data_IF_388244166509
#
_entry.id   IF_388244166509
#
_cell.length_a   1.000
_cell.length_b   1.000
_cell.length_c   1.000
_cell.angle_alpha   90.00
_cell.angle_beta   90.00
_cell.angle_gamma   90.00
#
_symmetry.space_group_name_H-M   'P 1'
#
loop_
_entity.id
_entity.type
_entity.pdbx_description
1 polymer ?
#
# COMPACT_ATOMS: atom_id res chain seq x y z
N UNK A 1 -25.95 -7.92 9.31
CA UNK A 1 -24.86 -8.23 8.80
C UNK A 1 -24.06 -6.51 7.68
N UNK A 2 -24.64 -6.09 7.17
CA UNK A 2 -24.60 -4.69 6.92
C UNK A 2 -23.69 -3.58 7.15
N UNK A 3 -23.62 -3.70 8.60
CA UNK A 3 -22.79 -2.76 9.80
C UNK A 3 -21.44 -3.08 9.53
N UNK A 4 -21.21 -4.32 9.83
CA UNK A 4 -19.96 -5.05 9.80
C UNK A 4 -18.55 -4.51 8.72
N UNK A 5 -19.18 -4.99 7.22
CA UNK A 5 -18.52 -4.74 6.31
C UNK A 5 -18.67 -3.35 5.69
N UNK A 6 -19.35 -2.24 6.16
CA UNK A 6 -18.80 -0.89 5.88
C UNK A 6 -17.47 -0.26 7.30
N UNK A 7 -17.44 -0.72 8.05
CA UNK A 7 -16.17 -0.56 9.37
C UNK A 7 -15.44 -0.74 8.33
N UNK A 8 -14.79 -2.64 7.88
CA UNK A 8 -13.60 -2.76 7.58
C UNK A 8 -13.61 -1.86 5.97
N UNK A 9 -14.48 -1.78 5.00
CA UNK A 9 -14.40 -0.77 4.22
C UNK A 9 -13.71 0.11 4.10
N UNK A 10 -13.88 1.01 5.25
CA UNK A 10 -13.68 2.41 5.84
C UNK A 10 -12.21 2.33 5.94
N UNK A 11 -11.79 1.36 7.16
CA UNK A 11 -10.76 1.45 7.10
C UNK A 11 -9.62 0.72 6.34
N UNK A 12 -9.91 -0.17 5.48
CA UNK A 12 -9.20 -0.18 3.97
C UNK A 12 -9.29 0.68 3.17
N UNK A 13 -9.97 1.55 2.91
CA UNK A 13 -10.32 3.01 2.18
C UNK A 13 -8.59 3.95 2.78
N UNK A 14 -9.01 4.04 4.51
CA UNK A 14 -8.18 5.00 5.19
C UNK A 14 -7.06 4.14 4.83
N UNK A 15 -6.58 3.12 4.79
CA UNK A 15 -5.20 2.29 4.66
C UNK A 15 -4.74 2.92 3.53
N UNK A 16 -5.42 2.79 2.40
CA UNK A 16 -4.46 2.78 0.90
C UNK A 16 -4.58 4.56 0.75
N UNK A 17 -5.43 5.40 1.17
CA UNK A 17 -5.07 6.36 0.93
C UNK A 17 -3.71 7.04 2.03
N UNK A 18 -3.93 6.67 2.67
CA UNK A 18 -2.01 7.09 3.73
C UNK A 18 -0.98 5.99 3.11
N UNK A 19 -1.65 5.04 2.30
CA UNK A 19 -0.38 4.53 1.32
C UNK A 19 0.08 5.30 0.60
N UNK A 20 -0.74 6.03 -0.14
CA UNK A 20 -0.66 6.55 -1.65
C UNK A 20 -0.04 8.09 -1.30
N UNK A 21 0.13 8.65 0.08
CA UNK A 21 0.18 9.73 0.42
C UNK A 21 1.93 9.64 0.71
N UNK A 22 2.08 8.19 1.27
CA UNK A 22 3.46 7.77 2.00
C UNK A 22 4.10 7.57 0.18
N UNK A 23 3.47 7.16 -1.00
CA UNK A 23 4.27 7.33 -1.94
C UNK A 23 4.91 8.58 -2.60
N UNK A 24 3.49 9.79 -2.26
CA UNK A 24 3.94 11.11 -2.91
C UNK A 24 4.91 11.70 -2.06
N UNK A 25 5.14 11.52 -0.53
CA UNK A 25 6.25 11.92 0.50
C UNK A 25 7.52 10.94 -0.67
N UNK A 26 7.84 10.54 -0.81
CA UNK A 26 8.45 9.24 -1.57
C UNK A 26 9.30 10.25 -2.98
N UNK A 27 7.78 10.25 -3.70
CA UNK A 27 8.40 10.81 -4.47
C UNK A 27 8.93 12.61 -4.56
N UNK A 28 8.38 12.87 -4.16
CA UNK A 28 9.05 14.20 -3.54
C UNK A 28 10.51 14.36 -2.72
N UNK A 29 11.18 13.32 -2.00
CA UNK A 29 12.00 13.03 -1.50
C UNK A 29 13.29 12.79 -2.87
N UNK A 30 12.66 11.82 -3.78
CA UNK A 30 13.72 12.19 -4.77
C UNK A 30 13.51 13.01 -5.72
N UNK A 31 12.91 14.00 -6.00
CA UNK A 31 12.74 15.22 -6.54
C UNK A 31 13.58 16.28 -5.67
N UNK A 32 13.23 16.25 -4.49
CA UNK A 32 14.51 16.78 -3.78
C UNK A 32 16.16 16.50 -3.92
N UNK A 33 16.19 15.29 -3.76
CA UNK A 33 17.18 15.00 -3.84
C UNK A 33 18.26 15.68 -5.69
N UNK A 34 17.09 15.01 -6.22
CA UNK A 34 17.48 15.71 -8.08
C UNK A 34 17.73 17.22 -8.01
N UNK A 35 17.24 17.96 -7.07
CA UNK A 35 17.44 19.42 -6.99
C UNK A 35 18.59 19.72 -5.79
N UNK A 36 18.53 19.07 -5.22
CA UNK A 36 20.12 19.06 -4.28
C UNK A 36 21.26 18.92 -5.50
N UNK A 37 20.87 17.99 -6.15
CA UNK A 37 22.49 17.39 -7.20
C UNK A 37 22.60 18.90 -7.89
N UNK A 38 21.44 19.27 -8.78
CA UNK A 38 21.32 20.54 -9.94
C UNK A 38 21.74 22.02 -8.57
N UNK A 39 21.29 22.20 -7.36
CA UNK A 39 22.08 23.15 -6.41
C UNK A 39 24.00 23.13 -6.36
N UNK A 40 24.07 21.68 -5.84
CA UNK A 40 25.93 21.43 -5.97
C UNK A 40 26.43 21.54 -7.18
N UNK A 41 25.79 21.07 -8.57
CA UNK A 41 26.97 21.51 -9.48
C UNK A 41 26.29 22.34 -10.55
N UNK A 42 25.61 23.55 -10.15
CA UNK A 42 25.32 24.45 -10.64
C UNK A 42 26.73 25.60 -10.94
N UNK A 43 26.98 25.93 -12.29
CA UNK A 43 28.10 26.94 -12.45
C UNK A 43 27.02 28.36 -12.47
N UNK A 44 25.91 27.99 -12.62
CA UNK A 44 25.13 29.69 -13.07
C UNK A 44 24.52 30.31 -11.23
N UNK A 45 24.19 31.18 -10.91
CA UNK A 45 23.61 31.60 -9.87
C UNK A 45 22.14 31.44 -9.97
N UNK A 46 21.73 31.97 -11.11
CA UNK A 46 20.13 31.88 -11.65
C UNK A 46 19.58 30.54 -11.35
N UNK A 47 20.81 29.47 -11.80
CA UNK A 47 19.79 28.27 -12.25
C UNK A 47 19.76 27.51 -10.26
N UNK A 48 21.52 27.91 -9.75
CA UNK A 48 21.20 27.50 -8.17
C UNK A 48 19.97 28.05 -7.98
N UNK A 49 19.89 29.22 -7.56
CA UNK A 49 18.26 30.04 -7.15
C UNK A 49 17.16 29.53 -7.50
N UNK A 50 16.96 29.02 -8.72
CA UNK A 50 15.94 28.54 -8.97
C UNK A 50 15.48 26.72 -8.71
N UNK A 51 16.73 26.18 -8.36
CA UNK A 51 16.69 24.98 -7.90
C UNK A 51 16.21 25.32 -6.40
N UNK A 52 17.05 26.23 -5.53
CA UNK A 52 16.85 26.24 -4.36
C UNK A 52 15.49 26.35 -4.32
N UNK A 53 13.99 27.24 -4.76
CA UNK A 53 12.76 27.28 -4.22
C UNK A 53 12.34 26.21 -4.97
N UNK A 54 12.37 25.39 -5.82
CA UNK A 54 11.74 23.92 -6.07
C UNK A 54 11.80 23.38 -5.46
N UNK A 55 13.28 22.56 -4.79
CA UNK A 55 13.64 22.47 -3.46
C UNK A 55 12.63 22.79 -2.64
N UNK A 56 12.82 24.35 -1.64
CA UNK A 56 11.62 25.00 -0.34
C UNK A 56 10.47 24.39 -0.30
N UNK A 57 9.40 24.31 -1.71
CA UNK A 57 8.70 23.90 -2.29
C UNK A 57 8.00 22.73 -1.57
N UNK A 58 8.80 21.80 -2.00
CA UNK A 58 8.79 20.41 -2.12
C UNK A 58 9.40 19.66 -0.37
N UNK A 59 10.39 20.30 0.19
CA UNK A 59 10.21 20.03 1.41
C UNK A 59 8.77 20.70 2.28
N UNK A 60 8.66 21.93 1.93
CA UNK A 60 7.38 21.86 3.15
C UNK A 60 5.90 21.09 2.54
N UNK A 61 6.08 20.70 0.97
CA UNK A 61 4.79 19.72 0.95
C UNK A 61 5.27 18.37 1.32
N UNK A 62 6.45 18.19 1.79
CA UNK A 62 7.00 16.66 2.23
C UNK A 62 6.20 16.15 3.88
N UNK A 63 6.93 17.73 3.97
CA UNK A 63 7.09 17.89 5.52
C UNK A 63 5.02 17.79 6.01
N UNK A 64 4.49 18.24 5.45
CA UNK A 64 2.94 18.30 5.66
C UNK A 64 2.53 16.78 5.75
N UNK A 65 2.71 16.29 4.33
CA UNK A 65 2.43 14.79 3.57
C UNK A 65 3.07 13.57 5.15
N UNK A 66 4.26 13.92 5.56
CA UNK A 66 4.84 13.10 6.23
C UNK A 66 3.75 13.00 7.99
N UNK A 67 3.87 14.68 8.18
CA UNK A 67 3.54 14.34 9.62
C UNK A 67 1.49 14.05 9.56
N UNK A 68 0.96 14.42 8.84
CA UNK A 68 -0.45 13.83 8.14
C UNK A 68 -0.47 12.26 8.00
N UNK A 69 0.38 11.43 7.70
CA UNK A 69 0.74 10.00 7.77
C UNK A 69 1.16 9.79 9.06
N UNK A 70 1.65 10.46 9.54
CA UNK A 70 2.03 9.52 10.85
C UNK A 70 0.81 9.88 11.54
N UNK A 71 0.21 11.18 11.91
CA UNK A 71 -1.07 11.15 12.71
C UNK A 71 -2.06 10.32 12.37
N UNK A 72 -2.28 10.05 10.73
CA UNK A 72 -3.46 8.80 10.83
C UNK A 72 -2.94 7.10 11.32
N UNK A 73 -1.30 7.09 10.89
CA UNK A 73 -1.14 5.36 11.20
C UNK A 73 -0.98 5.59 12.67
N UNK A 74 -0.63 6.86 13.51
CA UNK A 74 -1.05 6.61 14.85
C UNK A 74 -3.10 6.34 15.50
N UNK A 75 -3.27 7.61 14.97
CA UNK A 75 -4.65 7.29 14.58
C UNK A 75 -5.36 5.80 15.02
N UNK A 76 -5.12 4.88 13.79
CA UNK A 76 -5.09 3.23 14.04
C UNK A 76 -4.52 2.74 14.62
N UNK A 77 -3.60 3.25 15.15
CA UNK A 77 -2.40 2.64 16.33
C UNK A 77 -3.80 2.43 17.79
N UNK A 78 -4.05 3.41 18.18
CA UNK A 78 -5.02 3.95 18.96
C UNK A 78 -6.52 3.26 18.91
N UNK A 79 -6.88 3.23 17.78
CA UNK A 79 -8.03 2.58 17.40
C UNK A 79 -8.01 0.99 17.71
N UNK A 80 -6.87 0.71 16.84
CA UNK A 80 -6.48 -1.26 17.21
C UNK A 80 -6.43 -1.37 18.59
N UNK A 81 -6.08 -0.85 19.48
CA UNK A 81 -5.94 -1.34 21.14
C UNK A 81 -7.28 -1.54 21.37
N UNK A 82 -8.51 -1.05 21.35
CA UNK A 82 -10.08 -0.67 21.26
C UNK A 82 -10.67 -1.94 21.03
N UNK A 83 -9.98 -2.62 19.70
CA UNK A 83 -10.66 -3.72 19.01
C UNK A 83 -10.18 -5.01 19.65
N UNK A 84 -11.52 -5.70 20.47
CA UNK A 84 -11.49 -6.96 20.89
C UNK A 84 -10.51 -7.73 19.89
N UNK A 85 -9.25 -8.97 20.72
CA UNK A 85 -8.47 -10.09 19.58
C UNK A 85 -10.01 -10.89 19.10
N UNK A 86 -11.19 -10.60 19.52
CA UNK A 86 -12.06 -11.76 18.94
C UNK A 86 -13.03 -11.14 17.75
N UNK A 87 -12.74 -9.85 17.62
CA UNK A 87 -13.05 -9.48 16.11
C UNK A 87 -12.42 -10.03 14.68
N UNK A 88 -13.54 -10.49 14.06
CA UNK A 88 -12.81 -11.27 12.50
C UNK A 88 -11.83 -10.49 12.48
N UNK A 89 -11.87 -9.04 12.16
CA UNK A 89 -11.19 -8.22 11.15
C UNK A 89 -9.67 -7.95 11.98
N UNK A 90 -9.32 -8.18 13.60
CA UNK A 90 -8.60 -8.04 14.31
C UNK A 90 -7.50 -7.91 13.30
N UNK A 91 -6.73 -9.04 12.97
CA UNK A 91 -5.80 -9.93 12.35
C UNK A 91 -5.40 -8.45 11.15
N UNK A 92 -6.63 -8.57 10.21
CA UNK A 92 -6.31 -7.07 8.90
C UNK A 92 -6.19 -6.25 9.52
N UNK A 93 -6.58 -5.61 10.16
CA UNK A 93 -6.24 -4.31 11.01
C UNK A 93 -4.87 -3.86 11.70
N UNK A 94 -4.36 -5.14 12.48
CA UNK A 94 -2.73 -4.97 12.71
C UNK A 94 -1.80 -5.19 11.84
N UNK A 95 -2.11 -5.84 10.86
CA UNK A 95 -1.35 -6.58 9.46
C UNK A 95 -1.15 -5.22 8.59
N UNK A 96 -2.53 -4.53 8.22
CA UNK A 96 -2.29 -2.65 8.15
C UNK A 96 -1.65 -1.78 8.26
N UNK A 97 -1.86 -1.50 9.93
CA UNK A 97 -1.14 -0.94 10.88
C UNK A 97 0.24 -1.36 10.59
N UNK A 98 1.15 -2.59 11.14
CA UNK A 98 2.55 -2.82 11.36
C UNK A 98 3.11 -2.73 9.21
N UNK A 99 2.21 -2.70 8.44
CA UNK A 99 2.55 -2.62 6.76
C UNK A 99 3.23 -0.77 6.77
N UNK A 100 1.92 0.37 7.59
CA UNK A 100 2.11 1.39 6.84
C UNK A 100 3.00 2.14 7.93
N UNK A 101 3.17 1.48 9.19
CA UNK A 101 4.37 1.91 9.92
C UNK A 101 5.45 1.48 9.73
N UNK A 102 6.08 0.53 9.25
CA UNK A 102 7.09 0.13 8.66
C UNK A 102 7.79 0.70 7.15
N UNK A 103 6.35 1.14 6.52
CA UNK A 103 6.65 1.82 4.73
C UNK A 103 7.02 3.36 5.39
N UNK A 104 6.21 4.09 6.21
CA UNK A 104 6.21 5.70 6.93
C UNK A 104 7.67 5.37 7.44
N UNK A 105 8.12 4.85 8.02
CA UNK A 105 9.66 4.22 8.92
C UNK A 105 10.59 4.69 7.83
N UNK A 106 10.22 3.46 6.73
CA UNK A 106 11.44 3.44 5.69
C UNK A 106 11.63 5.00 4.98
N UNK A 107 10.76 5.31 4.71
CA UNK A 107 10.33 6.60 3.96
C UNK A 107 11.30 7.82 4.66
N UNK A 108 10.89 7.84 6.47
CA UNK A 108 11.78 8.86 7.62
C UNK A 108 12.96 8.71 7.26
N UNK A 109 13.11 7.46 7.29
CA UNK A 109 14.98 7.02 7.80
C UNK A 109 15.82 7.31 5.94
N UNK A 110 14.99 6.80 4.95
CA UNK A 110 15.57 7.36 3.58
C UNK A 110 15.47 9.14 3.51
N UNK A 111 14.21 9.65 3.68
CA UNK A 111 14.93 11.40 3.74
C UNK A 111 15.61 11.86 4.84
N UNK A 112 16.29 11.40 5.86
CA UNK A 112 16.94 11.37 6.83
C UNK A 112 18.34 11.65 6.20
N UNK A 113 18.53 10.42 5.85
CA UNK A 113 19.65 10.12 4.51
C UNK A 113 20.05 10.57 3.16
N UNK A 114 19.31 11.44 2.70
CA UNK A 114 19.09 12.14 1.92
C UNK A 114 19.71 13.37 2.50
N UNK A 115 18.53 14.02 3.29
CA UNK A 115 19.45 15.61 4.00
C UNK A 115 20.46 15.50 4.75
N UNK A 116 20.88 14.50 5.37
CA UNK A 116 22.12 14.57 5.94
C UNK A 116 23.13 14.15 5.06
N UNK A 117 23.27 13.16 3.57
CA UNK A 117 24.03 13.35 2.53
C UNK A 117 24.43 14.43 1.82
N UNK A 118 23.20 15.81 1.91
CA UNK A 118 22.89 17.00 1.13
C UNK A 118 24.08 17.76 2.38
N UNK A 119 23.58 17.65 3.29
CA UNK A 119 24.39 18.65 4.39
C UNK A 119 25.89 18.74 4.61
N UNK A 120 26.30 17.11 4.51
CA UNK A 120 27.86 16.98 3.97
C UNK A 120 28.53 17.31 3.00
N UNK A 121 27.80 17.46 1.97
CA UNK A 121 28.23 17.61 0.29
C UNK A 121 28.31 19.20 0.65
N UNK A 122 27.12 19.83 1.16
CA UNK A 122 27.14 21.20 1.46
C UNK A 122 28.14 22.00 2.40
N UNK A 123 28.44 21.22 3.40
CA UNK A 123 29.58 21.47 4.23
C UNK A 123 31.09 21.39 3.42
N UNK A 124 31.53 20.13 2.68
CA UNK A 124 32.07 20.04 2.43
C UNK A 124 32.80 21.35 1.12
N UNK A 125 31.95 21.18 0.25
CA UNK A 125 31.90 22.49 -0.41
C UNK A 125 32.57 23.96 -0.28
N UNK A 126 31.67 24.31 1.31
CA UNK A 126 32.08 25.26 2.26
C UNK A 126 33.62 25.00 2.38
N UNK A 127 33.63 24.25 3.18
CA UNK A 127 35.07 23.40 3.24
C UNK A 127 36.74 24.13 2.50
N UNK A 128 36.14 23.48 0.69
CA UNK A 128 36.96 23.94 0.04
C UNK A 128 36.99 25.13 -0.45
N UNK A 129 35.79 25.92 -0.36
CA UNK A 129 35.71 27.82 -0.80
C UNK A 129 36.54 28.07 0.33
N UNK A 130 36.53 27.94 1.38
CA UNK A 130 37.41 28.84 2.33
C UNK A 130 38.84 28.72 1.84
N UNK A 131 39.22 26.98 1.65
CA UNK A 131 40.40 26.78 1.35
C UNK A 131 41.25 27.42 0.29
N UNK A 132 40.38 28.23 -0.83
CA UNK A 132 40.85 29.14 -2.22
C UNK A 132 41.14 30.06 -1.41
N UNK A 133 40.51 31.11 -0.40
CA UNK A 133 40.85 32.14 0.12
C UNK A 133 41.69 32.05 1.66
N UNK A 134 41.80 30.95 1.62
CA UNK A 134 42.96 30.99 2.79
C UNK A 134 43.72 29.21 2.34
N UNK A 135 44.91 29.19 1.81
CA UNK A 135 45.35 28.13 1.45
C UNK A 135 45.95 26.94 2.24
N UNK A 136 46.39 28.18 3.48
CA UNK A 136 47.24 27.44 4.69
C UNK A 136 46.24 27.27 5.88
N UNK A 137 44.57 27.28 5.73
CA UNK A 137 43.95 27.11 6.51
C UNK A 137 43.62 25.54 7.09
N UNK A 138 43.98 25.42 8.60
CA UNK A 138 44.16 23.79 9.07
C UNK A 138 42.75 23.56 9.18
N UNK A 139 42.73 22.14 9.16
CA UNK A 139 41.53 21.31 9.21
C UNK A 139 40.18 21.61 10.49
N UNK A 140 40.89 21.88 11.29
CA UNK A 140 40.18 22.63 12.26
C UNK A 140 39.44 24.18 12.15
N UNK A 141 40.41 25.01 11.66
CA UNK A 141 39.78 26.81 11.33
C UNK A 141 38.55 26.28 10.12
N UNK A 142 38.81 24.97 9.44
CA UNK A 142 37.59 24.65 8.76
C UNK A 142 36.45 24.17 9.34
N UNK A 143 36.47 23.59 9.85
CA UNK A 143 35.45 23.07 10.80
C UNK A 143 34.50 23.70 11.93
N UNK A 144 35.33 24.68 12.04
CA UNK A 144 35.25 25.72 12.99
C UNK A 144 33.95 26.60 12.04
N UNK A 145 34.68 27.24 10.48
CA UNK A 145 33.95 27.95 9.88
C UNK A 145 32.82 27.32 8.83
N UNK A 146 32.64 26.07 9.13
CA UNK A 146 31.50 24.93 8.56
C UNK A 146 30.25 25.42 9.81
N UNK A 147 31.21 25.10 10.78
CA UNK A 147 29.78 24.45 11.89
C UNK A 147 29.13 25.97 12.95
N UNK A 148 30.41 26.97 13.11
CA UNK A 148 29.71 28.13 13.42
C UNK A 148 29.06 29.19 12.29
N UNK A 149 28.07 29.46 12.96
CA UNK A 149 27.45 30.94 12.21
C UNK A 149 27.89 32.14 12.54
N UNK A 150 28.50 32.04 13.62
CA UNK A 150 28.82 33.04 14.45
C UNK A 150 30.30 33.36 14.54
N UNK A 151 31.15 32.65 13.46
CA UNK A 151 32.38 33.12 13.14
C UNK A 151 32.68 34.07 12.79
N UNK A 152 31.89 35.69 12.61
CA UNK A 152 31.39 36.94 12.91
C UNK A 152 33.37 37.35 12.56
N UNK A 153 34.14 36.92 13.66
CA UNK A 153 35.21 37.22 13.84
C UNK A 153 36.62 37.07 12.64
N UNK A 154 36.17 36.24 11.92
CA UNK A 154 37.30 36.27 10.95
C UNK A 154 36.77 37.29 9.36
N UNK A 155 35.36 37.24 9.26
CA UNK A 155 34.99 38.50 8.37
C UNK A 155 34.89 39.61 8.60
N UNK A 156 34.24 40.47 10.24
CA UNK A 156 34.38 41.69 9.98
C UNK A 156 35.19 42.21 10.22
N UNK A 157 37.18 41.46 9.94
CA UNK A 157 38.34 42.13 9.54
C UNK A 157 37.98 42.54 7.91
N UNK A 158 37.49 41.85 7.25
CA UNK A 158 37.73 41.69 5.79
C UNK A 158 36.61 43.45 5.20
N UNK A 159 35.19 42.97 6.08
CA UNK A 159 34.49 44.29 5.75
C UNK A 159 34.72 45.43 5.72
N UNK A 160 36.30 45.58 6.55
CA UNK A 160 36.45 47.32 6.61
C UNK A 160 36.93 47.52 5.06
N UNK A 161 36.90 46.86 4.40
CA UNK A 161 38.56 47.25 2.90
C UNK A 161 37.09 47.55 1.99
N UNK A 162 35.96 46.77 1.15
CA UNK A 162 35.25 47.14 0.11
C UNK A 162 34.04 46.49 0.44
N UNK A 163 33.18 46.97 -0.82
CA UNK A 163 31.90 46.53 -1.40
C UNK A 163 31.82 44.47 -1.41
N UNK A 164 32.99 44.19 -2.19
CA UNK A 164 32.87 42.70 -1.96
C UNK A 164 33.11 41.72 -1.00
N UNK A 165 33.59 42.49 0.42
CA UNK A 165 33.60 41.62 1.19
C UNK A 165 32.03 41.60 2.05
N UNK A 166 31.46 42.85 1.70
CA UNK A 166 30.06 42.46 1.71
C UNK A 166 29.16 41.55 1.39
N UNK A 167 28.94 41.24 -0.21
CA UNK A 167 28.94 40.27 -0.92
C UNK A 167 29.82 38.99 -0.04
N UNK A 168 30.54 38.68 0.02
CA UNK A 168 31.23 37.11 0.42
C UNK A 168 30.47 36.62 1.70
N UNK A 169 30.31 37.89 2.75
CA UNK A 169 29.60 37.43 3.67
C UNK A 169 28.43 37.63 4.02
N UNK A 170 27.59 38.02 3.05
CA UNK A 170 26.00 37.70 2.45
C UNK A 170 25.78 36.20 2.20
N UNK A 171 26.95 35.56 1.49
CA UNK A 171 26.97 34.50 0.59
C UNK A 171 27.21 33.56 1.90
N UNK A 172 27.99 33.65 2.78
CA UNK A 172 28.45 32.58 3.91
C UNK A 172 27.49 32.69 4.96
N UNK A 173 26.67 33.52 5.13
CA UNK A 173 25.78 33.74 5.95
C UNK A 173 24.54 33.04 5.44
N UNK A 174 24.24 33.23 4.09
CA UNK A 174 23.15 32.69 3.74
C UNK A 174 23.41 31.09 3.40
N UNK A 175 24.43 30.65 3.10
CA UNK A 175 25.04 28.87 3.41
C UNK A 175 24.93 28.45 4.72
N UNK A 176 25.40 29.13 6.04
CA UNK A 176 24.71 28.72 7.50
C UNK A 176 23.44 28.82 7.60
N UNK A 177 22.88 29.31 7.05
CA UNK A 177 21.08 29.39 7.36
C UNK A 177 20.75 28.07 6.40
N UNK A 178 21.05 27.50 5.55
CA UNK A 178 20.80 26.40 4.44
C UNK A 178 21.21 25.38 5.27
N UNK A 179 22.25 25.52 5.67
CA UNK A 179 22.48 24.26 6.71
C UNK A 179 21.76 24.11 8.17
N UNK A 180 21.05 25.40 8.80
CA UNK A 180 20.62 25.47 10.13
C UNK A 180 19.57 24.86 9.13
N UNK A 181 18.52 25.27 8.47
CA UNK A 181 17.41 24.71 7.97
C UNK A 181 17.71 22.67 7.48
N UNK A 182 18.37 22.47 7.41
CA UNK A 182 18.68 21.14 6.87
C UNK A 182 18.70 20.06 8.03
N UNK A 183 19.18 20.84 9.45
CA UNK A 183 19.59 20.32 10.82
C UNK A 183 18.42 20.20 11.40
N UNK A 184 17.49 21.57 11.16
CA UNK A 184 16.32 20.89 11.46
C UNK A 184 15.20 20.19 10.89
N UNK A 185 15.47 19.86 9.48
CA UNK A 185 14.76 19.16 8.86
C UNK A 185 14.97 17.52 9.58
N UNK A 186 16.33 17.18 9.84
CA UNK A 186 16.28 15.95 9.83
C UNK A 186 16.05 15.70 11.78
N UNK A 187 15.90 17.15 12.14
CA UNK A 187 15.39 16.72 13.47
C UNK A 187 14.31 16.32 13.94
N UNK A 188 13.35 17.22 12.76
CA UNK A 188 11.75 16.80 12.99
C UNK A 188 12.01 15.67 12.32
N UNK A 189 12.72 14.95 11.03
CA UNK A 189 12.30 13.56 10.73
C UNK A 189 12.71 12.82 11.84
N UNK A 190 14.06 12.88 13.07
CA UNK A 190 13.66 12.38 14.07
C UNK A 190 12.87 12.04 15.28
N UNK A 191 12.35 13.50 15.25
CA UNK A 191 11.25 13.41 16.17
C UNK A 191 9.89 12.47 15.19
N UNK A 192 9.86 12.50 14.65
CA UNK A 192 8.48 12.19 13.67
C UNK A 192 8.54 10.34 13.52
N UNK A 193 9.92 9.88 13.70
CA UNK A 193 10.21 8.50 13.63
C UNK A 193 10.38 7.89 14.65
N UNK A 194 10.42 8.57 15.62
CA UNK A 194 10.33 8.24 17.23
C UNK A 194 8.63 8.39 17.75
N UNK A 195 7.83 9.60 17.44
CA UNK A 195 6.56 9.26 17.45
C UNK A 195 5.90 8.15 17.19
N UNK A 196 6.52 7.93 15.85
CA UNK A 196 5.65 6.97 15.26
C UNK A 196 5.78 5.41 15.77
N UNK A 197 7.08 5.23 16.69
CA UNK A 197 7.67 3.76 17.45
C UNK A 197 7.15 3.92 18.45
N UNK A 198 6.43 5.58 19.46
CA UNK A 198 5.85 5.34 20.85
C UNK A 198 4.81 4.44 20.98
N UNK A 199 4.07 3.36 21.87
CA UNK A 199 3.67 2.47 21.68
C UNK A 199 2.45 3.15 22.67
N UNK A 200 1.10 3.32 22.10
CA UNK A 200 0.24 3.91 23.27
C UNK A 200 -0.05 2.49 24.16
N UNK A 201 0.09 2.80 25.13
CA UNK A 201 0.06 2.06 26.63
C UNK A 201 -2.14 1.77 26.76
N UNK A 202 -2.23 0.50 26.53
CA UNK A 202 -3.99 0.14 26.75
C UNK A 202 -3.69 0.82 28.66
N UNK A 203 -4.40 1.65 28.55
CA UNK A 203 -5.22 1.58 30.66
C UNK A 203 -6.00 0.11 30.62
N UNK A 204 -5.76 -0.50 31.52
CA UNK A 204 -6.77 -1.63 31.43
C UNK A 204 -8.21 -1.76 31.41
N UNK A 205 -8.80 -2.28 30.11
CA UNK A 205 -9.83 -2.82 30.44
C UNK A 205 -9.57 -4.40 31.26
N UNK A 206 -10.46 -4.37 32.33
CA UNK A 206 -10.56 -5.36 32.93
C UNK A 206 -10.26 -6.84 32.30
N UNK A 207 -9.20 -7.52 32.97
CA UNK A 207 -9.17 -9.07 32.38
C UNK A 207 -10.81 -9.38 33.02
N UNK A 208 -11.46 -9.98 31.81
CA UNK A 208 -12.71 -11.17 32.40
C UNK A 208 -12.54 -11.62 30.98
N UNK A 209 -12.16 -13.11 31.65
CA UNK A 209 -11.80 -13.95 31.26
C UNK A 209 -13.24 -14.74 30.17
N UNK A 210 -12.70 -15.29 28.81
CA UNK A 210 -13.17 -16.43 29.17
C UNK A 210 -13.06 -17.19 27.46
N UNK A 211 -11.76 -18.30 27.94
CA UNK A 211 -11.66 -19.44 27.29
C UNK A 211 -12.59 -19.90 26.85
N UNK A 212 -13.04 -19.58 25.88
CA UNK A 212 -13.84 -20.44 24.52
C UNK A 212 -14.08 -19.47 23.07
N UNK A 213 -12.72 -19.93 22.21
CA UNK A 213 -12.88 -19.36 20.44
C UNK A 213 -11.64 -20.11 20.16
N UNK A 214 -10.43 -21.38 21.06
CA UNK A 214 -9.36 -21.47 21.00
C UNK A 214 -9.46 -22.87 19.54
N UNK A 215 -11.39 -23.58 19.67
CA UNK A 215 -11.59 -24.24 18.46
C UNK A 215 -12.56 -23.51 17.63
N UNK A 216 -12.80 -22.20 17.31
CA UNK A 216 -13.55 -21.73 16.04
C UNK A 216 -13.03 -21.10 15.12
N UNK A 217 -11.71 -20.98 15.27
CA UNK A 217 -10.64 -20.20 14.14
C UNK A 217 -9.88 -21.33 13.06
N UNK A 218 -9.53 -22.19 13.97
CA UNK A 218 -9.09 -23.11 12.87
C UNK A 218 -10.00 -23.50 12.15
N UNK A 219 -11.35 -23.92 12.08
CA UNK A 219 -12.02 -24.09 11.22
C UNK A 219 -12.45 -22.76 10.24
N UNK A 220 -12.15 -21.62 9.85
CA UNK A 220 -13.01 -21.03 8.96
C UNK A 220 -11.68 -20.09 8.37
N UNK A 221 -10.73 -20.80 8.16
CA UNK A 221 -9.72 -20.22 6.87
C UNK A 221 -9.37 -21.49 6.36
N UNK A 222 -10.12 -22.50 6.40
CA UNK A 222 -10.31 -23.18 5.03
C UNK A 222 -11.06 -22.65 3.83
N UNK A 223 -11.68 -21.29 4.07
CA UNK A 223 -12.63 -20.98 2.70
C UNK A 223 -12.19 -19.61 2.40
N UNK A 224 -11.44 -19.29 2.45
CA UNK A 224 -11.07 -17.52 2.44
C UNK A 224 -9.88 -17.49 1.14
N UNK A 225 -9.10 -18.61 0.77
CA UNK A 225 -7.98 -19.30 -0.10
C UNK A 225 -8.62 -20.45 -1.09
N UNK A 226 -9.86 -20.02 -1.37
CA UNK A 226 -10.38 -20.68 -2.95
C UNK A 226 -11.20 -19.89 -3.74
N UNK A 227 -10.83 -18.28 -3.59
CA UNK A 227 -11.66 -17.24 -4.45
C UNK A 227 -10.51 -16.66 -5.31
N UNK A 228 -9.57 -17.02 -5.72
CA UNK A 228 -8.42 -16.32 -6.49
C UNK A 228 -8.14 -17.76 -7.50
N UNK A 229 -8.83 -18.54 -7.66
CA UNK A 229 -7.90 -19.68 -7.90
C UNK A 229 -9.01 -20.78 -9.01
N UNK A 230 -10.42 -20.49 -8.88
CA UNK A 230 -11.18 -21.58 -9.77
C UNK A 230 -11.88 -20.38 -11.06
N UNK A 231 -11.45 -19.82 -11.85
CA UNK A 231 -11.31 -19.29 -13.06
C UNK A 231 -11.30 -20.45 -14.01
N UNK A 232 -10.22 -21.55 -14.05
CA UNK A 232 -10.29 -22.65 -15.13
C UNK A 232 -10.20 -23.71 -14.90
N UNK A 233 -11.36 -24.43 -13.42
CA UNK A 233 -11.55 -25.73 -13.08
C UNK A 233 -12.96 -26.15 -13.61
N UNK A 234 -13.43 -25.19 -13.57
CA UNK A 234 -15.41 -25.37 -14.23
C UNK A 234 -15.54 -25.86 -15.28
N UNK A 235 -14.51 -25.24 -16.47
CA UNK A 235 -14.64 -25.42 -18.04
C UNK A 235 -14.18 -26.86 -17.90
N UNK A 236 -13.25 -27.17 -17.11
CA UNK A 236 -12.87 -29.19 -17.80
C UNK A 236 -13.07 -30.31 -17.47
N UNK A 237 -14.52 -29.97 -16.23
CA UNK A 237 -15.26 -30.52 -15.41
C UNK A 237 -16.52 -30.80 -16.00
N UNK A 238 -17.12 -30.03 -16.85
CA UNK A 238 -18.26 -29.87 -17.64
C UNK A 238 -18.28 -30.82 -18.97
N UNK A 239 -16.65 -30.69 -19.79
CA UNK A 239 -16.38 -31.76 -20.91
C UNK A 239 -16.12 -32.93 -20.24
N UNK A 240 -15.88 -33.95 -19.04
CA UNK A 240 -15.84 -34.33 -19.28
C UNK A 240 -17.18 -35.93 -19.28
N UNK A 241 -18.41 -34.84 -18.36
CA UNK A 241 -19.70 -35.24 -17.91
C UNK A 241 -20.12 -35.11 -19.46
N UNK A 242 -19.68 -34.70 -20.41
CA UNK A 242 -20.36 -34.81 -21.80
C UNK A 242 -20.23 -35.91 -22.57
N UNK A 243 -18.67 -36.52 -22.30
CA UNK A 243 -18.29 -38.05 -23.08
C UNK A 243 -19.15 -39.25 -21.92
N UNK A 244 -19.25 -39.39 -20.65
CA UNK A 244 -19.67 -40.04 -19.65
C UNK A 244 -21.04 -40.14 -19.77
N UNK A 245 -21.48 -39.28 -20.57
CA UNK A 245 -23.27 -39.34 -21.02
C UNK A 245 -23.46 -39.61 -22.71
N UNK A 246 -22.48 -39.36 -23.62
CA UNK A 246 -22.59 -39.85 -24.47
C UNK A 246 -21.99 -41.61 -24.67
N UNK A 247 -21.11 -42.07 -23.63
CA UNK A 247 -21.09 -43.15 -23.50
C UNK A 247 -21.92 -44.46 -23.18
N UNK A 248 -22.88 -43.82 -22.43
CA UNK A 248 -23.80 -44.51 -21.44
C UNK A 248 -25.28 -44.25 -22.72
N UNK A 249 -25.39 -43.38 -23.47
CA UNK A 249 -26.43 -43.59 -25.25
C UNK A 249 -25.88 -44.38 -25.55
N UNK A 250 -24.58 -44.52 -26.28
CA UNK A 250 -24.12 -45.65 -27.07
C UNK A 250 -24.29 -46.88 -26.91
N UNK A 251 -24.26 -47.25 -25.43
CA UNK A 251 -24.63 -48.78 -24.57
C UNK A 251 -25.96 -48.64 -24.56
N UNK A 252 -26.84 -47.48 -24.30
CA UNK A 252 -28.69 -48.15 -24.89
C UNK A 252 -28.90 -48.53 -26.08
N UNK A 253 -27.87 -47.58 -26.81
CA UNK A 253 -28.40 -48.05 -28.69
C UNK A 253 -28.22 -49.53 -28.76
N UNK A 254 -26.32 -49.58 -28.62
CA UNK A 254 -26.18 -51.53 -28.46
C UNK A 254 -27.43 -52.24 -28.16
N UNK A 255 -27.94 -52.33 -26.47
CA UNK A 255 -28.49 -52.99 -26.47
C UNK A 255 -30.03 -53.23 -26.67
N UNK A 256 -30.77 -51.99 -27.53
CA UNK A 256 -31.89 -52.16 -27.98
C UNK A 256 -31.90 -52.82 -29.52
N UNK A 257 -30.54 -52.65 -30.21
CA UNK A 257 -30.05 -52.92 -31.43
C UNK A 257 -30.17 -54.77 -30.77
N UNK A 258 -29.23 -54.97 -30.03
CA UNK A 258 -29.12 -56.59 -29.55
C UNK A 258 -30.73 -57.60 -29.45
N UNK A 259 -31.44 -56.61 -28.62
CA UNK A 259 -32.68 -56.87 -28.16
C UNK A 259 -33.71 -56.95 -29.65
N UNK A 260 -33.62 -56.02 -30.75
CA UNK A 260 -34.49 -56.21 -31.91
C UNK A 260 -33.79 -57.46 -32.33
N UNK A 261 -32.50 -57.37 -32.41
CA UNK A 261 -32.22 -58.75 -33.51
C UNK A 261 -32.11 -59.89 -32.61
N UNK A 262 -32.22 -59.92 -31.38
CA UNK A 262 -32.84 -61.19 -30.93
C UNK A 262 -34.38 -61.87 -30.65
N UNK A 263 -34.96 -60.63 -30.66
CA UNK A 263 -36.92 -60.90 -30.87
C UNK A 263 -37.27 -60.85 -32.04
N UNK A 264 -36.49 -60.89 -33.25
CA UNK A 264 -36.98 -61.04 -34.40
C UNK A 264 -36.40 -62.20 -35.16
N UNK A 265 -37.13 -63.06 -34.58
CA UNK A 265 -37.37 -64.81 -35.63
C UNK A 265 -39.05 -64.70 -36.46
N UNK A 266 -39.28 -64.56 -37.47
CA UNK A 266 -40.28 -64.59 -38.32
C UNK A 266 -41.67 -64.27 -38.07
N UNK A 267 -42.30 -63.42 -38.05
CA UNK A 267 -43.73 -63.44 -38.13
C UNK A 267 -43.94 -63.15 -39.95
N UNK A 268 -44.50 -64.26 -40.12
CA UNK A 268 -45.04 -64.93 -41.96
C UNK A 268 -46.13 -65.50 -41.61
N UNK A 269 -47.33 -64.88 -42.20
CA UNK A 269 -48.53 -64.99 -42.39
C UNK A 269 -49.36 -65.51 -41.50
N UNK A 270 -50.83 -63.75 -41.44
CA UNK A 270 -52.13 -64.24 -41.68
C UNK A 270 -53.35 -65.15 -41.15
N UNK A 271 -54.36 -64.32 -41.30
CA UNK A 271 -55.91 -64.95 -41.14
C UNK A 271 -57.02 -65.07 -39.95
N UNK A 272 -57.13 -64.15 -39.73
CA UNK A 272 -59.05 -63.82 -40.16
C UNK A 272 -60.15 -64.31 -39.13
N UNK A 273 -61.21 -63.56 -39.12
CA UNK A 273 -62.37 -63.43 -38.51
C UNK A 273 -63.05 -64.25 -37.63
N UNK A 274 -63.74 -64.09 -36.57
CA UNK A 274 -65.66 -64.00 -36.09
C UNK A 274 -66.25 -63.16 -35.16
N UNK A 275 -66.75 -62.09 -35.50
CA UNK A 275 -67.89 -61.83 -34.67
C UNK A 275 -68.83 -62.52 -33.35
N UNK A 276 -69.40 -62.18 -32.64
CA UNK A 276 -70.62 -62.15 -32.73
C UNK A 276 -71.33 -60.56 -31.17
N UNK A 277 -72.98 -60.52 -31.47
CA UNK A 277 -73.16 -59.43 -30.83
C UNK A 277 -74.18 -59.41 -29.16
N UNK A 278 -74.10 -58.87 -28.42
CA UNK A 278 -75.27 -58.51 -28.38
C UNK A 278 -75.59 -57.00 -27.13
N UNK A 279 -76.15 -56.13 -27.48
CA UNK A 279 -76.87 -55.09 -26.74
C UNK A 279 -77.20 -55.37 -24.97
N UNK A 280 -77.81 -54.18 -23.81
CA UNK A 280 -78.65 -53.13 -23.89
C UNK A 280 -78.44 -51.95 -23.30
N UNK A 281 -79.11 -50.66 -23.54
CA UNK A 281 -78.70 -49.42 -22.94
C UNK A 281 -79.74 -49.48 -22.02
N UNK A 282 -80.07 -48.36 -20.69
CA UNK A 282 -80.62 -46.86 -20.99
C UNK A 282 -79.79 -45.77 -20.57
N UNK A 283 -79.68 -45.04 -20.74
CA UNK A 283 -80.63 -43.39 -21.02
C UNK A 283 -80.55 -42.88 -19.60
N UNK A 284 -80.06 -41.37 -19.11
CA UNK A 284 -80.54 -40.55 -19.37
C UNK A 284 -80.30 -39.31 -19.13
N UNK A 285 -80.51 -38.04 -20.07
CA UNK A 285 -80.58 -36.91 -20.13
C UNK A 285 -79.77 -35.81 -19.70
N UNK A 286 -79.81 -34.49 -19.56
CA UNK A 286 -79.55 -33.45 -20.56
C UNK A 286 -79.25 -32.22 -20.72
N UNK A 287 -78.71 -31.41 -21.10
CA UNK A 287 -78.50 -30.12 -21.45
C UNK A 287 -79.15 -29.07 -20.96
N UNK A 288 -79.20 -27.95 -21.28
CA UNK A 288 -78.29 -26.65 -21.99
C UNK A 288 -77.59 -25.57 -21.14
N UNK A 289 -76.61 -25.04 -21.74
CA UNK A 289 -77.03 -23.89 -23.33
C UNK A 289 -75.74 -23.38 -23.95
#
# INVERSE_FOLDING_TARGET
MSGVDNNISGFLNETTEIEQRITDAKTNIARIQGFQGQILNSTSTSAESSAARERENLVSNTRNLLIECKDRVKRIQYENVRVPSSDPNFGIRQQRYEYLRTKLSNVLEEYRQVESDFMKQTKDRMGRQYKVVNPNATQQEIDDYVSNSDSEPIFQQALLKTNEAKNALAEVQKRHEDIKNIENTIAELAALFQELHLQVESQDQAIINIEQNADTVVQKTEQTTQELGKANVLAMAARKKKWICFAIFILIVIIIVVVILTQLPQIRGDNSKQNTNKTVTPALINSPS
#
